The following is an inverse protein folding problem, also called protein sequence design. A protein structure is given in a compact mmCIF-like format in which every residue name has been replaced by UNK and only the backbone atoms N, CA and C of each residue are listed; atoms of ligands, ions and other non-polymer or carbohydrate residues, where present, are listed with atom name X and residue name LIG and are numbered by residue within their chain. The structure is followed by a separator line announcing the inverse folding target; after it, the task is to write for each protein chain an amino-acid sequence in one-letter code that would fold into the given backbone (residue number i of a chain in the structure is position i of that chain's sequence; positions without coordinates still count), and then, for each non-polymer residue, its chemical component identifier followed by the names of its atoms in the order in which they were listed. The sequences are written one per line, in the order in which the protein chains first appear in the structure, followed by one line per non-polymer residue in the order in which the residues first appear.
data_IF_805798576723
#
_entry.id   IF_805798576723
#
_cell.length_a   1.000
_cell.length_b   1.000
_cell.length_c   1.000
_cell.angle_alpha   90.00
_cell.angle_beta   90.00
_cell.angle_gamma   90.00
#
_symmetry.space_group_name_H-M   'P 1'
#
loop_
_entity.id
_entity.type
_entity.pdbx_description
1 polymer ?
#
# COMPACT_ATOMS: atom_id res chain seq x y z
N UNK A 1 0.71 -5.48 -13.25
CA UNK A 1 0.22 -6.67 -13.63
C UNK A 1 0.20 -7.86 -13.36
N UNK A 2 -1.37 -8.87 -14.17
CA UNK A 2 -2.32 -9.45 -13.60
C UNK A 2 -1.16 -10.83 -14.30
N UNK A 3 -0.82 -12.04 -13.08
CA UNK A 3 -0.13 -13.17 -14.42
C UNK A 3 -1.03 -13.79 -14.96
N UNK A 4 -1.07 -14.22 -16.43
CA UNK A 4 -1.22 -14.53 -17.68
C UNK A 4 -2.00 -15.77 -17.11
N UNK A 5 -3.10 -16.12 -17.03
CA UNK A 5 -4.11 -17.39 -16.89
C UNK A 5 -3.94 -18.09 -16.02
N UNK A 6 -4.29 -18.19 -14.62
CA UNK A 6 -4.53 -19.03 -13.58
C UNK A 6 -6.02 -19.14 -13.50
N UNK A 7 -6.20 -20.42 -14.12
CA UNK A 7 -8.09 -20.88 -13.71
C UNK A 7 -8.20 -21.29 -12.07
N UNK A 8 -9.12 -20.81 -11.51
CA UNK A 8 -9.42 -20.99 -10.17
C UNK A 8 -9.57 -22.85 -10.02
N UNK A 9 -8.76 -22.99 -9.71
CA UNK A 9 -8.85 -24.75 -9.02
C UNK A 9 -9.46 -24.57 -7.88
N UNK A 10 -10.57 -24.51 -7.60
CA UNK A 10 -11.20 -24.53 -6.56
C UNK A 10 -11.48 -26.52 -6.05
N UNK A 11 -10.39 -26.68 -5.42
CA UNK A 11 -10.37 -27.51 -4.48
C UNK A 11 -11.50 -28.30 -3.39
N UNK A 12 -12.55 -28.48 -3.62
CA UNK A 12 -14.53 -29.07 -3.31
C UNK A 12 -14.55 -29.25 -3.93
N UNK A 13 -14.91 -31.13 -4.31
CA UNK A 13 -15.77 -31.64 -4.46
C UNK A 13 -15.36 -33.10 -3.86
N UNK A 14 -15.77 -33.97 -3.25
CA UNK A 14 -16.18 -35.32 -3.10
C UNK A 14 -16.90 -36.59 -4.38
N UNK A 15 -16.50 -37.11 -4.50
CA UNK A 15 -17.09 -38.27 -5.38
C UNK A 15 -18.60 -38.94 -5.33
N UNK A 16 -18.86 -38.78 -6.34
CA UNK A 16 -20.26 -39.03 -7.01
C UNK A 16 -20.73 -40.65 -6.66
N UNK A 17 -22.05 -40.89 -6.78
CA UNK A 17 -22.63 -41.47 -8.07
C UNK A 17 -23.78 -41.31 -9.07
N UNK A 18 -23.93 -41.76 -10.01
CA UNK A 18 -24.74 -41.61 -11.07
C UNK A 18 -26.28 -41.51 -11.49
N UNK A 19 -26.43 -41.07 -11.89
CA UNK A 19 -27.70 -41.42 -13.29
C UNK A 19 -27.80 -40.71 -13.80
N UNK A 20 -28.01 -40.80 -15.32
CA UNK A 20 -29.54 -40.44 -16.41
C UNK A 20 -29.22 -39.89 -17.44
N UNK A 21 -29.43 -40.47 -18.48
CA UNK A 21 -29.41 -39.79 -20.13
C UNK A 21 -30.61 -39.10 -20.56
N UNK A 22 -30.53 -37.93 -21.11
CA UNK A 22 -31.27 -37.31 -22.40
C UNK A 22 -30.54 -36.75 -23.48
N UNK A 23 -30.36 -36.82 -24.61
CA UNK A 23 -30.65 -35.96 -26.03
C UNK A 23 -32.20 -35.37 -25.96
N UNK A 24 -31.96 -34.08 -26.58
CA UNK A 24 -32.91 -33.72 -27.97
C UNK A 24 -32.09 -32.58 -29.11
N UNK A 25 -32.42 -32.47 -30.02
CA UNK A 25 -31.86 -32.33 -31.03
C UNK A 25 -32.30 -30.40 -31.41
N UNK A 26 -31.67 -30.02 -32.34
CA UNK A 26 -31.27 -28.65 -33.33
C UNK A 26 -32.83 -27.88 -33.59
N UNK A 27 -33.09 -26.60 -33.74
CA UNK A 27 -33.45 -25.90 -34.69
C UNK A 27 -32.64 -24.59 -34.79
N UNK A 28 -31.98 -24.40 -36.04
CA UNK A 28 -31.91 -23.11 -36.39
C UNK A 28 -32.52 -22.46 -37.48
N UNK A 29 -33.00 -21.24 -37.71
CA UNK A 29 -33.82 -20.28 -39.07
C UNK A 29 -32.78 -18.87 -38.88
N UNK A 30 -32.38 -18.40 -40.16
CA UNK A 30 -31.78 -17.55 -40.86
C UNK A 30 -32.72 -16.25 -40.24
N UNK A 31 -32.44 -14.96 -40.61
CA UNK A 31 -31.31 -13.82 -41.64
C UNK A 31 -31.53 -12.64 -41.90
N UNK A 32 -30.90 -11.82 -41.99
CA UNK A 32 -31.12 -10.30 -42.38
C UNK A 32 -29.63 -9.65 -42.31
N UNK A 33 -29.21 -9.01 -43.41
CA UNK A 33 -27.75 -8.79 -43.73
C UNK A 33 -28.18 -7.28 -44.78
N UNK A 34 -27.56 -5.79 -44.06
CA UNK A 34 -27.37 -4.87 -44.93
C UNK A 34 -26.21 -4.01 -44.81
N UNK A 35 -25.60 -3.47 -45.78
CA UNK A 35 -24.15 -2.88 -45.97
C UNK A 35 -24.76 -1.52 -46.51
N UNK A 36 -24.09 -0.35 -46.21
CA UNK A 36 -23.77 0.68 -47.00
C UNK A 36 -23.75 1.85 -45.76
N UNK A 37 -22.95 2.98 -46.17
CA UNK A 37 -21.86 3.68 -46.75
C UNK A 37 -21.33 4.82 -46.26
N UNK A 38 -20.04 4.84 -46.18
CA UNK A 38 -19.17 6.16 -45.75
C UNK A 38 -19.69 7.29 -46.73
N UNK A 39 -20.05 8.84 -46.81
CA UNK A 39 -19.48 9.65 -47.05
C UNK A 39 -18.96 10.85 -46.35
N UNK A 40 -18.07 11.17 -46.32
CA UNK A 40 -17.03 12.48 -45.72
C UNK A 40 -17.60 13.53 -46.73
N UNK A 41 -17.82 14.80 -45.87
CA UNK A 41 -18.00 16.47 -46.39
C UNK A 41 -16.75 16.73 -46.05
N UNK A 42 -16.52 17.36 -47.49
CA UNK A 42 -15.04 18.45 -47.48
C UNK A 42 -15.14 19.80 -46.36
N UNK A 43 -14.25 20.76 -46.11
CA UNK A 43 -14.18 21.95 -45.50
C UNK A 43 -13.61 22.71 -46.80
N UNK A 44 -14.95 23.84 -46.74
CA UNK A 44 -14.36 24.57 -47.62
C UNK A 44 -13.90 25.91 -47.17
N UNK A 45 -12.90 27.08 -47.81
CA UNK A 45 -12.16 28.16 -47.68
C UNK A 45 -13.25 29.68 -47.71
N UNK A 46 -12.85 30.39 -46.77
CA UNK A 46 -12.89 31.68 -46.87
C UNK A 46 -12.02 32.73 -47.18
N UNK A 47 -11.55 33.81 -48.10
CA UNK A 47 -10.97 34.84 -48.08
C UNK A 47 -11.05 36.29 -46.92
N UNK A 48 -9.57 36.41 -46.71
CA UNK A 48 -8.97 38.23 -46.57
C UNK A 48 -9.65 39.13 -45.18
N UNK A 49 -8.29 39.30 -44.69
CA UNK A 49 -7.97 39.90 -43.38
C UNK A 49 -7.10 41.01 -43.88
N UNK A 50 -7.18 42.51 -44.30
CA UNK A 50 -5.88 43.18 -44.51
C UNK A 50 -5.27 43.61 -43.44
N UNK A 51 -4.03 43.75 -43.37
CA UNK A 51 -3.49 44.42 -42.22
C UNK A 51 -3.30 45.65 -41.85
N UNK A 52 -3.84 46.08 -40.67
CA UNK A 52 -3.59 47.68 -40.06
C UNK A 52 -1.88 48.13 -39.52
N UNK A 53 -1.88 49.14 -40.20
CA UNK A 53 -0.15 50.13 -40.23
C UNK A 53 -0.38 50.45 -38.84
N UNK A 54 0.63 50.42 -38.11
CA UNK A 54 0.99 51.08 -36.45
C UNK A 54 1.46 52.63 -36.56
N UNK A 55 0.79 53.41 -35.82
CA UNK A 55 1.27 54.92 -36.04
C UNK A 55 2.28 54.71 -34.48
N UNK A 56 2.89 55.93 -34.95
CA UNK A 56 4.51 56.43 -34.02
C UNK A 56 4.10 56.62 -32.78
N UNK A 57 4.67 56.02 -31.81
CA UNK A 57 4.95 56.71 -30.49
C UNK A 57 5.24 58.15 -30.22
N UNK A 58 5.14 59.01 -29.32
CA UNK A 58 5.69 60.07 -28.87
C UNK A 58 7.50 59.68 -28.30
N UNK A 59 8.29 60.63 -28.94
CA UNK A 59 9.68 60.41 -28.16
C UNK A 59 10.01 61.18 -27.14
N UNK A 60 9.52 60.69 -25.54
CA UNK A 60 10.01 61.69 -24.42
C UNK A 60 11.82 62.09 -24.44
N UNK A 61 11.81 63.30 -24.21
CA UNK A 61 13.07 64.04 -24.41
C UNK A 61 14.23 62.68 -23.31
N UNK A 62 15.54 62.70 -23.48
CA UNK A 62 16.43 61.52 -22.57
C UNK A 62 16.75 62.39 -21.14
N UNK A 63 16.30 63.67 -20.52
CA UNK A 63 16.85 63.90 -19.31
C UNK A 63 16.50 64.09 -18.07
N UNK A 64 15.07 63.64 -18.58
CA UNK A 64 13.96 62.98 -17.14
C UNK A 64 14.09 61.75 -17.16
N UNK A 65 14.47 60.76 -17.94
CA UNK A 65 15.07 59.59 -17.83
C UNK A 65 15.52 59.39 -16.57
N UNK A 66 17.01 60.29 -16.56
CA UNK A 66 17.99 60.16 -15.61
C UNK A 66 17.69 60.16 -14.42
N UNK A 67 16.70 61.04 -13.93
CA UNK A 67 16.39 61.78 -12.39
C UNK A 67 15.40 60.46 -12.17
N UNK A 68 14.42 59.63 -12.63
CA UNK A 68 13.99 58.72 -12.03
C UNK A 68 14.82 57.57 -11.49
N UNK A 69 15.98 57.27 -11.65
CA UNK A 69 16.11 56.13 -11.91
C UNK A 69 17.38 56.22 -10.72
N UNK A 70 17.34 57.63 -9.51
CA UNK A 70 18.35 57.69 -8.58
C UNK A 70 17.33 57.34 -7.06
N UNK A 71 16.28 57.30 -7.65
CA UNK A 71 15.59 57.24 -6.20
C UNK A 71 15.36 55.44 -5.48
N UNK A 72 15.04 54.65 -6.44
CA UNK A 72 14.84 53.01 -5.76
C UNK A 72 16.59 52.56 -5.24
N UNK A 73 17.16 53.24 -5.70
CA UNK A 73 18.53 52.37 -5.36
C UNK A 73 19.31 53.02 -3.76
N UNK A 74 18.62 54.60 -3.55
CA UNK A 74 18.65 55.37 -2.60
C UNK A 74 18.03 54.14 -0.92
N UNK A 75 16.63 54.06 -1.97
CA UNK A 75 16.09 52.74 -0.78
C UNK A 75 16.42 51.75 -0.81
N UNK A 76 16.74 51.22 -1.49
CA UNK A 76 17.31 49.73 -1.36
C UNK A 76 18.45 49.94 -0.41
N UNK A 77 19.56 50.61 -0.51
CA UNK A 77 20.69 50.92 0.38
C UNK A 77 20.25 51.04 1.91
N UNK A 78 19.06 51.93 2.39
CA UNK A 78 18.66 53.15 3.47
C UNK A 78 18.06 50.90 4.50
N UNK A 79 16.88 50.21 3.47
CA UNK A 79 16.52 49.38 3.89
C UNK A 79 17.83 48.04 4.02
N UNK A 80 19.28 47.93 3.64
CA UNK A 80 20.09 47.13 4.12
C UNK A 80 20.83 47.70 5.13
N UNK A 81 21.03 48.76 5.33
CA UNK A 81 21.57 49.42 6.62
C UNK A 81 20.61 49.36 8.23
N UNK A 82 19.44 49.53 7.69
CA UNK A 82 18.26 48.93 8.22
C UNK A 82 17.79 47.27 9.25
N UNK A 83 18.23 46.40 7.83
CA UNK A 83 18.59 45.32 8.06
C UNK A 83 20.02 44.50 8.38
N UNK A 84 20.93 45.45 8.13
CA UNK A 84 21.92 45.20 9.11
C UNK A 84 22.35 45.60 10.69
N UNK A 85 21.76 46.98 10.94
CA UNK A 85 21.48 47.57 11.88
C UNK A 85 20.54 47.24 13.03
N UNK A 86 19.79 46.45 12.63
CA UNK A 86 18.79 45.90 13.25
C UNK A 86 18.91 44.29 14.07
N UNK A 87 20.07 44.06 13.84
CA UNK A 87 20.35 42.75 14.91
C UNK A 87 21.12 42.47 16.00
N UNK A 88 21.32 43.74 15.90
CA UNK A 88 22.41 44.33 17.33
C UNK A 88 21.75 44.30 18.53
N UNK A 89 20.76 44.46 19.06
CA UNK A 89 20.67 44.22 20.32
C UNK A 89 20.00 42.71 21.19
N UNK A 90 21.28 41.98 21.53
CA UNK A 90 21.06 41.02 22.01
C UNK A 90 20.18 40.92 23.06
N UNK A 91 18.86 40.25 23.20
CA UNK A 91 18.60 40.05 24.55
C UNK A 91 19.04 39.26 25.10
N UNK A 92 19.43 39.85 26.29
CA UNK A 92 19.77 38.42 27.51
C UNK A 92 18.49 38.31 27.82
N UNK A 93 18.41 37.08 27.63
CA UNK A 93 17.55 36.22 28.45
C UNK A 93 17.04 35.97 30.34
N UNK A 94 17.22 36.99 30.84
CA UNK A 94 16.89 37.01 32.47
C UNK A 94 15.67 37.28 32.61
N UNK A 95 14.63 36.55 32.23
CA UNK A 95 13.43 36.46 32.39
C UNK A 95 12.61 35.33 32.68
N UNK A 96 12.19 35.25 33.72
CA UNK A 96 11.54 33.60 34.18
C UNK A 96 10.46 33.41 33.26
N UNK A 97 10.44 33.14 32.08
CA UNK A 97 8.90 33.23 31.26
C UNK A 97 9.61 33.05 29.74
N UNK A 98 10.70 32.26 29.23
CA UNK A 98 10.94 31.38 28.23
C UNK A 98 9.82 30.29 28.43
N UNK A 99 8.59 30.27 27.10
CA UNK A 99 7.99 29.20 27.53
C UNK A 99 8.42 28.03 27.18
N UNK A 100 8.67 27.17 27.51
CA UNK A 100 9.12 25.64 26.47
C UNK A 100 8.87 25.74 25.00
N UNK A 101 9.66 25.70 24.47
CA UNK A 101 9.60 25.20 22.71
C UNK A 101 8.60 24.18 22.92
N UNK A 102 7.33 23.66 22.69
CA UNK A 102 6.89 22.27 22.43
C UNK A 102 7.66 21.27 22.14
N UNK A 103 8.16 20.97 22.59
CA UNK A 103 8.78 19.40 21.87
C UNK A 103 7.89 19.13 20.83
N UNK A 104 8.22 18.74 19.61
CA UNK A 104 7.19 18.22 18.68
C UNK A 104 7.27 16.58 19.34
N UNK A 105 5.95 16.33 19.05
CA UNK A 105 6.18 14.95 19.87
C UNK A 105 6.56 13.56 19.06
N UNK A 106 7.52 12.84 19.77
CA UNK A 106 7.82 11.79 19.15
C UNK A 106 7.31 10.96 18.13
N UNK A 107 7.62 10.62 16.95
CA UNK A 107 7.11 10.17 16.22
C UNK A 107 6.62 8.47 16.77
N UNK A 108 5.69 8.29 16.40
CA UNK A 108 4.63 7.20 16.76
C UNK A 108 5.44 5.79 15.61
N UNK A 109 6.83 5.23 16.29
CA UNK A 109 7.66 4.51 15.43
C UNK A 109 7.30 3.37 16.37
N UNK A 110 7.94 1.37 15.88
CA UNK A 110 8.44 1.35 16.76
C UNK A 110 9.47 0.00 16.45
N UNK A 111 10.27 -0.61 16.74
CA UNK A 111 11.29 -1.01 16.89
C UNK A 111 11.17 -2.48 16.12
N UNK A 112 12.24 -2.42 15.18
CA UNK A 112 12.08 -3.68 14.40
C UNK A 112 12.48 -4.86 14.98
N UNK A 113 10.77 -6.37 15.03
CA UNK A 113 11.15 -7.61 15.67
C UNK A 113 12.33 -8.10 15.15
N UNK A 114 12.44 -9.38 15.76
CA UNK A 114 13.92 -10.01 15.52
C UNK A 114 12.82 -11.02 14.45
N UNK A 115 13.90 -10.84 13.17
CA UNK A 115 13.42 -11.60 11.51
C UNK A 115 14.73 -12.55 11.14
N UNK A 116 13.84 -14.17 11.22
CA UNK A 116 14.48 -14.89 10.64
C UNK A 116 14.68 -14.83 9.12
N UNK A 117 16.08 -14.31 8.77
CA UNK A 117 16.16 -14.40 7.34
C UNK A 117 15.84 -15.48 6.21
N UNK A 118 15.54 -15.17 5.18
CA UNK A 118 15.34 -16.13 3.95
C UNK A 118 16.41 -17.05 3.67
N UNK A 119 17.15 -16.70 4.04
CA UNK A 119 18.76 -17.54 4.11
C UNK A 119 18.62 -18.76 4.87
N UNK A 120 17.45 -18.94 5.75
CA UNK A 120 17.47 -19.80 6.93
C UNK A 120 16.41 -21.46 6.27
N UNK A 121 15.35 -20.63 5.44
CA UNK A 121 14.33 -20.97 4.95
C UNK A 121 14.52 -21.67 3.59
N UNK A 122 14.83 -20.60 2.60
CA UNK A 122 14.98 -20.35 1.07
C UNK A 122 15.71 -22.07 0.16
N UNK A 123 16.55 -21.75 1.17
CA UNK A 123 17.81 -23.42 0.81
C UNK A 123 18.59 -22.59 -0.55
N UNK A 124 18.62 -22.24 -1.31
CA UNK A 124 19.07 -22.00 -2.70
C UNK A 124 17.83 -22.33 -3.86
N UNK A 125 18.57 -21.84 -5.19
CA UNK A 125 17.69 -21.77 -6.64
C UNK A 125 17.55 -22.29 -7.24
N UNK A 126 16.10 -22.73 -8.02
CA UNK A 126 15.52 -23.61 -9.12
C UNK A 126 15.33 -22.34 -10.45
N UNK A 127 15.04 -21.34 -10.36
CA UNK A 127 15.21 -20.42 -10.69
C UNK A 127 15.43 -18.76 -10.47
N UNK A 128 15.80 -17.95 -11.56
CA UNK A 128 16.21 -16.51 -11.29
C UNK A 128 14.54 -15.68 -10.93
N UNK A 129 14.83 -15.06 -10.44
CA UNK A 129 13.29 -13.99 -9.93
C UNK A 129 13.71 -13.05 -10.12
N UNK A 130 12.06 -11.95 -10.82
CA UNK A 130 12.61 -10.59 -11.41
C UNK A 130 12.73 -9.94 -10.09
N UNK A 131 13.82 -8.34 -10.19
CA UNK A 131 14.01 -7.52 -9.46
C UNK A 131 12.42 -7.66 -8.74
N UNK A 132 12.44 -7.12 -7.12
CA UNK A 132 11.59 -6.65 -6.52
C UNK A 132 11.04 -5.69 -7.16
N UNK A 133 9.79 -5.38 -6.66
CA UNK A 133 9.12 -3.53 -6.53
C UNK A 133 9.00 -3.14 -5.44
N UNK A 134 8.66 -1.80 -5.47
CA UNK A 134 8.45 -1.06 -4.41
C UNK A 134 7.44 -0.28 -4.60
N UNK A 135 6.81 0.00 -3.33
CA UNK A 135 5.79 1.07 -3.22
C UNK A 135 6.79 2.80 -2.51
N UNK A 136 5.61 3.46 -2.05
CA UNK A 136 6.83 4.56 -1.46
C UNK A 136 6.63 3.88 -0.09
N UNK A 137 5.46 3.59 0.87
CA UNK A 137 5.38 3.50 1.64
C UNK A 137 4.68 2.25 2.37
N UNK A 138 4.18 1.58 3.09
CA UNK A 138 3.06 0.47 4.27
C UNK A 138 2.31 1.59 5.02
N UNK A 139 0.88 2.06 4.05
CA UNK A 139 0.28 2.13 4.74
C UNK A 139 -1.14 1.00 5.36
N UNK A 140 -0.88 0.17 5.04
CA UNK A 140 -1.80 -0.72 6.01
C UNK A 140 -1.21 -2.41 5.57
N UNK A 141 -1.88 -3.35 6.65
CA UNK A 141 -1.44 -4.94 6.78
C UNK A 141 -2.79 -6.09 6.70
N UNK A 142 -2.45 -6.49 5.68
CA UNK A 142 -3.64 -7.65 5.60
C UNK A 142 -2.88 -8.64 6.44
N UNK A 143 -3.66 -9.50 7.04
CA UNK A 143 -3.32 -10.42 7.88
C UNK A 143 -4.06 -11.94 7.35
N UNK A 144 -3.46 -12.54 7.51
CA UNK A 144 -3.57 -13.87 6.73
C UNK A 144 -3.54 -15.32 7.52
N UNK A 145 -4.22 -16.50 7.05
CA UNK A 145 -3.52 -17.41 7.56
C UNK A 145 -2.78 -18.71 5.97
N UNK A 146 -2.53 -19.27 6.49
CA UNK A 146 -1.64 -20.04 5.53
C UNK A 146 -2.00 -21.70 5.28
N UNK A 147 -3.54 -21.54 5.84
CA UNK A 147 -3.85 -22.49 5.65
C UNK A 147 -3.00 -24.47 6.14
N UNK A 148 -2.35 -24.04 6.41
CA UNK A 148 -1.31 -25.44 7.33
C UNK A 148 -1.63 -25.82 8.32
N UNK A 149 -1.59 -27.52 8.82
CA UNK A 149 -1.96 -27.95 9.68
C UNK A 149 -1.02 -27.03 11.11
N UNK A 150 -2.18 -27.15 11.82
CA UNK A 150 -1.80 -26.40 13.08
C UNK A 150 -0.34 -27.68 14.43
N UNK A 151 -0.71 -28.90 13.90
CA UNK A 151 0.22 -29.56 14.21
C UNK A 151 1.35 -29.35 13.67
N UNK A 152 2.85 -28.92 14.38
CA UNK A 152 4.06 -28.77 13.66
C UNK A 152 4.55 -28.26 14.98
N UNK A 153 6.32 -28.94 15.29
CA UNK A 153 7.02 -27.97 15.84
C UNK A 153 7.67 -27.36 15.45
N UNK A 154 7.77 -26.14 16.17
CA UNK A 154 7.94 -24.46 15.59
C UNK A 154 9.63 -24.70 14.70
N UNK A 155 10.57 -25.83 15.13
CA UNK A 155 11.64 -26.16 14.20
C UNK A 155 11.30 -26.58 13.05
N UNK A 156 10.28 -27.27 12.59
CA UNK A 156 10.05 -27.32 11.32
C UNK A 156 9.13 -26.10 10.28
N UNK A 157 9.18 -25.38 11.32
CA UNK A 157 8.43 -23.49 9.84
C UNK A 157 9.02 -23.79 9.31
N UNK A 158 10.95 -23.85 8.94
CA UNK A 158 11.73 -23.28 7.52
C UNK A 158 11.09 -23.97 6.80
N UNK A 159 10.99 -25.72 6.54
CA UNK A 159 10.20 -26.63 5.83
C UNK A 159 9.26 -26.10 5.37
N UNK A 160 8.25 -25.72 6.35
CA UNK A 160 6.66 -25.56 6.06
C UNK A 160 6.62 -24.45 5.42
N UNK A 161 7.51 -23.40 5.39
CA UNK A 161 7.73 -22.07 4.75
C UNK A 161 8.29 -22.14 3.29
N UNK A 162 8.97 -23.27 3.21
CA UNK A 162 9.57 -23.66 1.76
C UNK A 162 8.13 -24.36 0.90
N UNK A 163 7.61 -25.56 1.43
CA UNK A 163 6.79 -25.65 0.91
C UNK A 163 5.54 -24.92 -0.07
N UNK A 164 5.93 -23.89 1.15
CA UNK A 164 4.66 -23.07 0.73
C UNK A 164 5.11 -21.72 -0.52
N UNK A 165 6.53 -22.02 -0.41
CA UNK A 165 7.37 -21.56 -1.45
C UNK A 165 7.23 -21.67 -3.03
N UNK A 166 6.93 -23.25 -2.38
CA UNK A 166 7.25 -24.03 -3.45
C UNK A 166 5.65 -23.99 -4.26
N UNK A 167 5.07 -24.15 -3.52
CA UNK A 167 3.31 -24.60 -3.71
C UNK A 167 3.09 -23.12 -4.82
N UNK A 168 3.11 -21.66 -4.25
CA UNK A 168 3.61 -20.91 -4.99
C UNK A 168 3.84 -20.86 -6.30
N UNK A 169 5.58 -20.54 -6.33
CA UNK A 169 6.15 -20.39 -7.54
C UNK A 169 6.22 -21.76 -8.69
N UNK A 170 5.85 -22.94 -7.62
CA UNK A 170 6.05 -24.44 -9.20
C UNK A 170 4.72 -24.21 -9.45
N UNK A 171 3.60 -24.24 -8.70
CA UNK A 171 2.16 -24.24 -9.26
C UNK A 171 1.51 -23.38 -9.99
N UNK A 172 1.93 -22.15 -9.00
CA UNK A 172 1.04 -20.64 -9.04
C UNK A 172 1.85 -19.59 -10.29
N UNK A 173 2.79 -20.32 -10.82
CA UNK A 173 3.74 -19.32 -11.89
C UNK A 173 4.31 -18.16 -10.75
N UNK A 174 3.89 -17.90 -9.46
CA UNK A 174 4.53 -16.38 -8.90
C UNK A 174 5.71 -16.56 -8.58
N UNK A 175 6.77 -14.65 -8.83
CA UNK A 175 7.78 -14.41 -9.05
C UNK A 175 8.03 -14.67 -7.50
N UNK A 176 7.46 -14.90 -6.38
CA UNK A 176 7.98 -15.17 -5.11
C UNK A 176 7.23 -15.62 -4.29
N UNK A 177 7.13 -15.94 -2.57
CA UNK A 177 6.58 -16.58 -2.04
C UNK A 177 5.32 -14.85 -1.73
N UNK A 178 4.02 -14.78 -1.60
CA UNK A 178 3.43 -13.80 -1.86
C UNK A 178 3.08 -12.82 -0.55
N UNK A 179 3.43 -13.29 0.34
CA UNK A 179 3.55 -13.01 1.77
C UNK A 179 4.80 -12.38 2.27
N UNK A 180 4.73 -10.84 2.71
CA UNK A 180 6.54 -9.78 3.11
C UNK A 180 6.40 -10.73 4.75
N UNK A 181 5.94 -11.18 4.88
CA UNK A 181 6.43 -12.15 6.57
C UNK A 181 5.70 -13.26 7.19
N UNK A 182 5.74 -14.33 7.17
CA UNK A 182 5.62 -15.10 8.15
C UNK A 182 5.36 -15.11 9.56
N UNK A 183 4.38 -15.97 10.38
CA UNK A 183 4.70 -15.76 11.79
C UNK A 183 4.51 -16.92 12.20
N UNK A 184 4.95 -17.55 12.92
CA UNK A 184 4.54 -19.17 13.44
C UNK A 184 3.56 -19.58 14.73
N UNK A 185 3.20 -20.09 15.04
CA UNK A 185 2.62 -20.83 17.26
C UNK A 185 3.32 -20.36 17.94
N UNK A 186 4.68 -20.00 17.69
CA UNK A 186 6.11 -19.69 18.77
C UNK A 186 6.21 -18.20 18.85
N UNK A 187 5.53 -17.51 17.51
CA UNK A 187 6.15 -16.26 17.83
C UNK A 187 7.09 -15.79 16.94
N UNK A 188 7.87 -16.74 16.51
CA UNK A 188 8.89 -16.52 15.48
C UNK A 188 8.31 -16.21 14.15
N UNK A 189 9.00 -14.85 13.78
CA UNK A 189 8.76 -13.94 12.53
C UNK A 189 9.90 -14.37 11.67
N UNK A 190 9.24 -14.92 10.28
CA UNK A 190 10.19 -15.12 9.19
C UNK A 190 9.92 -13.37 8.35
N UNK A 191 11.08 -13.64 7.36
CA UNK A 191 11.43 -12.95 5.86
C UNK A 191 10.23 -13.50 5.03
N UNK A 192 9.51 -13.16 4.65
CA UNK A 192 9.02 -13.48 3.44
C UNK A 192 9.33 -13.30 1.92
N UNK A 193 8.83 -12.37 1.01
CA UNK A 193 9.26 -11.86 0.10
C UNK A 193 10.28 -11.17 0.05
N UNK A 194 11.41 -11.28 -0.91
CA UNK A 194 12.57 -10.89 -0.63
C UNK A 194 12.33 -9.30 -0.84
N UNK A 195 13.65 -8.39 -0.21
CA UNK A 195 14.23 -7.42 0.17
C UNK A 195 13.03 -6.38 0.62
N UNK A 196 12.49 -7.29 1.49
CA UNK A 196 10.70 -5.98 2.51
C UNK A 196 11.12 -5.80 3.46
N UNK A 197 12.23 -6.68 4.09
CA UNK A 197 12.37 -6.48 5.68
C UNK A 197 12.82 -4.74 6.02
N UNK A 198 13.44 -4.07 5.05
CA UNK A 198 14.03 -2.21 5.51
C UNK A 198 13.31 -1.62 3.77
N UNK A 199 12.34 -2.42 3.21
CA UNK A 199 11.78 -1.41 2.52
C UNK A 199 9.94 -1.44 2.08
N UNK A 200 9.25 -1.00 1.47
CA UNK A 200 7.74 -1.71 1.46
C UNK A 200 8.10 -2.24 -0.08
N UNK A 201 7.95 -3.63 0.29
CA UNK A 201 8.23 -4.47 -1.52
C UNK A 201 6.91 -4.54 -1.35
N UNK A 202 6.28 -4.48 -2.86
CA UNK A 202 5.04 -5.27 -2.66
C UNK A 202 4.67 -6.93 -3.15
N UNK A 203 3.47 -6.91 -2.09
CA UNK A 203 3.66 -8.30 -2.27
C UNK A 203 2.57 -8.98 -3.23
N UNK A 204 2.19 -10.58 -2.73
CA UNK A 204 0.88 -10.77 -3.79
C UNK A 204 -0.05 -11.63 -3.18
N UNK A 205 -0.41 -10.55 -1.71
CA UNK A 205 -1.34 -11.42 -1.19
C UNK A 205 -2.83 -11.58 -1.06
N UNK A 206 -3.07 -10.37 -1.14
CA UNK A 206 -4.18 -10.05 -1.70
C UNK A 206 -4.72 -9.18 -2.99
N UNK A 207 -5.72 -9.65 -3.36
CA UNK A 207 -6.12 -9.50 -4.70
C UNK A 207 -6.50 -7.89 -4.75
N UNK A 208 -5.88 -7.20 -5.57
CA UNK A 208 -6.42 -5.35 -5.89
C UNK A 208 -5.33 -4.47 -4.86
N UNK A 209 -5.37 -5.16 -3.44
CA UNK A 209 -4.56 -4.25 -2.47
C UNK A 209 -3.27 -4.60 -1.93
N UNK A 210 -2.15 -5.20 -3.18
CA UNK A 210 -1.06 -5.44 -2.67
C UNK A 210 -0.35 -3.98 -3.14
N UNK A 211 -0.57 -3.12 -3.15
CA UNK A 211 0.24 -1.74 -3.41
C UNK A 211 0.42 -1.27 -1.91
N UNK A 212 1.53 -0.69 -1.73
CA UNK A 212 1.00 0.29 -0.62
C UNK A 212 0.53 -0.50 0.87
N UNK A 213 1.04 -2.01 1.13
CA UNK A 213 0.75 -2.80 2.01
C UNK A 213 1.42 -4.05 1.90
N UNK A 214 1.81 -4.59 3.10
CA UNK A 214 2.21 -5.84 3.77
C UNK A 214 1.21 -6.70 4.15
N UNK A 215 1.53 -7.71 3.59
CA UNK A 215 1.04 -9.30 3.86
C UNK A 215 1.54 -9.68 5.16
N UNK A 216 0.95 -9.86 6.06
CA UNK A 216 1.43 -11.30 7.28
C UNK A 216 0.98 -12.53 7.34
N UNK A 217 1.17 -13.71 7.02
CA UNK A 217 1.07 -15.04 7.22
C UNK A 217 1.02 -15.76 8.45
N UNK A 218 -0.02 -15.83 9.06
CA UNK A 218 -0.04 -16.85 10.51
C UNK A 218 -0.06 -18.12 10.04
N UNK A 219 1.52 -18.79 10.43
CA UNK A 219 1.68 -20.54 9.64
C UNK A 219 0.05 -21.67 10.56
N UNK A 220 -0.60 -21.62 9.95
CA UNK A 220 -1.49 -22.42 10.45
C UNK A 220 -3.01 -22.29 9.62
N UNK A 221 -3.89 -23.00 10.28
CA UNK A 221 -5.65 -22.24 9.97
C UNK A 221 -5.93 -22.25 11.10
N UNK A 222 -6.91 -21.12 11.26
CA UNK A 222 -7.79 -20.81 12.51
C UNK A 222 -9.14 -20.45 11.73
N UNK A 223 -9.60 -21.53 11.74
CA UNK A 223 -10.84 -21.07 11.72
C UNK A 223 -12.12 -20.84 13.25
N UNK A 224 -13.22 -21.27 13.19
CA UNK A 224 -13.69 -20.93 14.26
C UNK A 224 -13.30 -22.41 15.12
N UNK A 225 -13.66 -21.85 16.69
CA UNK A 225 -13.18 -22.88 17.80
C UNK A 225 -11.46 -22.94 17.77
N UNK A 226 -10.66 -22.69 16.85
CA UNK A 226 -9.41 -22.92 17.10
C UNK A 226 -8.36 -21.85 17.70
N UNK A 227 -8.03 -22.47 18.76
CA UNK A 227 -6.80 -21.60 19.67
C UNK A 227 -5.90 -20.36 18.50
N UNK A 228 -5.95 -19.52 18.95
CA UNK A 228 -4.67 -18.98 18.36
C UNK A 228 -4.06 -18.28 19.53
N UNK A 229 -2.46 -18.92 18.91
CA UNK A 229 -1.51 -18.36 20.70
C UNK A 229 -0.94 -17.03 20.59
N UNK A 230 -0.70 -16.93 21.64
CA UNK A 230 -0.32 -15.30 21.87
C UNK A 230 0.79 -14.95 21.48
N UNK A 231 1.81 -15.79 21.29
CA UNK A 231 2.94 -15.70 20.99
C UNK A 231 3.15 -14.85 19.52
N UNK A 232 1.99 -15.72 18.67
CA UNK A 232 1.59 -15.44 16.85
C UNK A 232 1.26 -13.90 17.02
N UNK A 233 0.20 -14.12 18.07
CA UNK A 233 -0.46 -12.50 17.95
C UNK A 233 0.31 -11.88 18.77
N UNK A 234 1.51 -11.82 19.21
CA UNK A 234 2.00 -10.73 20.19
C UNK A 234 3.46 -10.38 19.00
N UNK A 235 3.64 -11.25 18.19
CA UNK A 235 4.52 -11.52 16.87
C UNK A 235 4.11 -10.64 15.98
N UNK A 236 2.46 -10.47 15.78
CA UNK A 236 1.94 -9.95 14.39
C UNK A 236 2.18 -8.54 15.11
N UNK A 237 1.70 -8.09 16.05
CA UNK A 237 1.44 -6.68 16.84
C UNK A 237 2.69 -6.10 16.01
N UNK A 238 3.43 -6.81 16.62
CA UNK A 238 5.34 -6.30 16.60
C UNK A 238 5.40 -6.24 15.12
N UNK A 239 5.10 -6.48 14.09
CA UNK A 239 5.69 -6.21 13.21
C UNK A 239 4.63 -5.54 12.54
N UNK A 240 3.06 -5.53 12.66
CA UNK A 240 2.39 -3.89 12.30
C UNK A 240 2.76 -3.28 12.88
N UNK A 241 3.31 -3.15 14.22
CA UNK A 241 3.63 -1.25 14.97
C UNK A 241 4.82 -1.08 14.08
N UNK A 242 5.71 -2.07 13.73
CA UNK A 242 6.81 -1.50 12.81
C UNK A 242 6.65 -1.07 11.25
N UNK A 243 6.12 -1.83 10.82
CA UNK A 243 5.64 -1.47 8.99
C UNK A 243 5.08 0.00 9.66
N UNK A 244 3.45 0.17 9.86
CA UNK A 244 3.15 1.10 10.29
C UNK A 244 3.88 2.45 10.72
N UNK A 245 4.40 2.22 11.31
CA UNK A 245 5.26 3.33 12.26
C UNK A 245 6.12 4.63 11.19
N UNK A 246 6.73 4.05 10.38
CA UNK A 246 7.38 5.34 9.35
C UNK A 246 6.42 6.10 8.48
N UNK A 247 4.59 5.19 8.34
CA UNK A 247 3.71 6.10 7.64
C UNK A 247 3.32 7.13 8.72
N UNK A 248 3.47 6.96 9.99
CA UNK A 248 2.47 7.34 10.83
C UNK A 248 1.19 6.62 10.96
N UNK A 249 0.67 5.83 10.36
CA UNK A 249 -0.48 5.19 10.44
C UNK A 249 -0.87 4.62 11.75
N UNK A 250 -1.99 5.17 12.90
CA UNK A 250 -2.51 4.30 13.60
C UNK A 250 -3.02 3.19 13.14
N UNK A 251 -2.90 1.98 13.91
CA UNK A 251 -2.86 0.61 13.95
C UNK A 251 -4.36 0.27 14.14
N UNK A 252 -5.35 1.06 14.89
CA UNK A 252 -6.40 1.07 15.13
C UNK A 252 -7.37 1.53 13.94
N UNK A 253 -6.77 2.52 13.40
CA UNK A 253 -7.46 3.36 12.15
C UNK A 253 -7.84 2.62 11.42
N UNK A 254 -7.98 3.28 9.93
CA UNK A 254 -8.45 3.53 8.56
C UNK A 254 -7.60 3.91 7.70
N UNK A 255 -7.47 3.14 6.61
CA UNK A 255 -6.32 3.31 5.63
C UNK A 255 -7.36 3.54 4.14
N UNK A 256 -7.10 4.35 3.39
CA UNK A 256 -7.66 4.33 1.95
C UNK A 256 -6.86 3.78 0.76
N UNK A 257 -7.40 2.74 0.47
CA UNK A 257 -6.61 2.21 -0.46
C UNK A 257 -7.17 2.09 -1.48
N UNK A 258 -6.55 2.34 -3.12
CA UNK A 258 -7.15 1.96 -4.10
C UNK A 258 -6.78 0.54 -4.80
N UNK A 259 -7.96 -0.12 -5.12
CA UNK A 259 -7.65 -1.54 -5.82
C UNK A 259 -7.42 -1.52 -7.46
N UNK A 260 -5.88 -2.09 -7.35
CA UNK A 260 -5.29 -2.54 -8.54
C UNK A 260 -5.77 -3.02 -9.67
N UNK A 261 -6.59 -3.94 -9.14
CA UNK A 261 -7.14 -4.40 -10.36
C UNK A 261 -8.95 -5.56 -9.85
N UNK A 262 -9.89 -5.79 -11.12
CA UNK A 262 -11.16 -6.36 -10.45
C UNK A 262 -11.03 -7.69 -9.87
N UNK A 263 -10.16 -8.02 -9.56
CA UNK A 263 -10.71 -9.46 -8.82
C UNK A 263 -10.69 -9.54 -7.14
N UNK A 264 -10.36 -8.05 -6.73
CA UNK A 264 -11.39 -8.09 -5.30
C UNK A 264 -12.82 -7.55 -5.25
N UNK A 265 -13.13 -7.54 -4.07
CA UNK A 265 -14.40 -6.94 -3.68
C UNK A 265 -14.81 -5.82 -4.04
N UNK A 266 -13.81 -5.15 -4.59
CA UNK A 266 -13.93 -3.87 -5.24
C UNK A 266 -13.52 -3.18 -6.67
N UNK A 267 -13.93 -2.91 -7.46
CA UNK A 267 -13.87 -2.83 -9.00
C UNK A 267 -12.06 -1.89 -9.00
N UNK A 268 -12.09 -2.44 -10.12
CA UNK A 268 -10.40 -1.32 -10.83
C UNK A 268 -10.43 0.29 -10.57
N UNK A 269 -9.60 0.41 -10.09
CA UNK A 269 -9.57 1.89 -9.59
C UNK A 269 -10.29 2.36 -8.53
N UNK A 270 -11.43 1.96 -8.03
CA UNK A 270 -12.16 1.75 -6.86
C UNK A 270 -11.72 2.36 -5.45
N UNK A 271 -11.63 3.47 -4.53
CA UNK A 271 -11.08 3.45 -3.40
C UNK A 271 -11.80 2.81 -2.70
N UNK A 272 -11.23 1.91 -1.39
CA UNK A 272 -11.56 1.40 -0.06
C UNK A 272 -11.61 2.03 0.86
N UNK A 273 -12.22 2.27 1.88
CA UNK A 273 -11.67 2.34 3.18
C UNK A 273 -11.75 1.74 3.82
N UNK A 274 -10.47 1.06 4.34
CA UNK A 274 -10.20 -0.55 5.19
C UNK A 274 -9.60 -0.24 6.65
N UNK A 275 -9.63 -1.31 7.43
CA UNK A 275 -9.26 -1.33 8.75
C UNK A 275 -7.58 -0.93 8.27
N UNK A 276 -6.45 -0.35 9.01
CA UNK A 276 -5.69 -0.05 9.05
C UNK A 276 -4.73 -2.08 9.06
N UNK A 277 -4.83 -2.48 9.98
CA UNK A 277 -4.68 -3.81 10.47
C UNK A 277 -5.95 -4.56 9.68
N UNK A 278 -5.88 -4.65 8.53
CA UNK A 278 -7.34 -5.85 7.69
C UNK A 278 -7.29 -7.74 8.16
N UNK A 279 -8.39 -8.31 7.87
CA UNK A 279 -8.24 -9.34 7.47
C UNK A 279 -8.00 -9.22 6.13
N UNK A 280 -7.64 -10.37 5.42
CA UNK A 280 -7.71 -10.80 3.75
C UNK A 280 -8.95 -10.40 3.18
N UNK A 281 -9.91 -11.31 3.82
CA UNK A 281 -11.44 -11.49 3.83
C UNK A 281 -12.35 -10.48 3.72
N UNK A 282 -12.01 -9.02 3.94
CA UNK A 282 -12.23 -7.58 4.17
C UNK A 282 -11.77 -6.82 2.67
N UNK A 283 -11.09 -7.44 2.08
CA UNK A 283 -10.61 -7.02 0.60
C UNK A 283 -11.00 -8.01 -0.64
N UNK A 284 -11.33 -9.08 -0.30
CA UNK A 284 -11.23 -10.62 -1.23
C UNK A 284 -12.45 -11.57 -0.55
N UNK A 285 -12.86 -11.73 -1.73
CA UNK A 285 -13.83 -13.39 -1.34
C UNK A 285 -12.63 -14.57 -1.03
N UNK A 286 -13.11 -14.53 0.46
CA UNK A 286 -12.30 -15.48 1.05
C UNK A 286 -12.30 -15.75 2.42
N UNK A 287 -12.20 -16.77 3.23
CA UNK A 287 -12.51 -16.94 4.68
C UNK A 287 -11.31 -16.53 5.64
N UNK A 288 -10.26 -16.51 4.76
CA UNK A 288 -8.90 -16.14 5.32
C UNK A 288 -9.02 -14.48 6.01
N UNK A 289 -8.37 -14.29 7.36
CA UNK A 289 -7.47 -15.57 7.25
C UNK A 289 -8.21 -16.44 8.81
N UNK A 290 -9.30 -16.61 8.58
CA UNK A 290 -10.20 -17.93 9.45
C UNK A 290 -11.01 -16.94 10.76
N UNK A 291 -11.86 -17.60 11.42
CA UNK A 291 -13.10 -16.62 11.74
C UNK A 291 -12.09 -16.11 13.46
N UNK A 292 -11.14 -17.25 14.01
CA UNK A 292 -10.25 -17.62 15.49
C UNK A 292 -9.30 -16.27 15.03
N UNK A 293 -8.65 -15.85 14.17
CA UNK A 293 -7.49 -14.81 14.00
C UNK A 293 -8.04 -13.76 13.67
N UNK A 294 -9.01 -13.62 13.22
CA UNK A 294 -10.17 -12.41 12.97
C UNK A 294 -10.50 -11.38 14.39
N UNK A 295 -11.32 -12.92 14.84
CA UNK A 295 -11.58 -12.41 16.62
C UNK A 295 -11.04 -11.57 17.24
N UNK A 296 -9.45 -11.69 17.21
CA UNK A 296 -7.71 -11.29 17.58
C UNK A 296 -7.35 -9.76 16.92
N UNK A 297 -7.68 -9.62 15.96
CA UNK A 297 -7.68 -8.69 15.01
C UNK A 297 -7.55 -6.87 16.03
N UNK A 298 -8.86 -7.08 17.04
CA UNK A 298 -9.10 -6.07 17.74
C UNK A 298 -7.62 -5.88 19.12
N UNK A 299 -7.55 -6.77 19.35
CA UNK A 299 -6.55 -6.82 20.32
C UNK A 299 -4.76 -6.84 19.89
N UNK A 300 -4.57 -6.98 18.44
CA UNK A 300 -3.95 -6.88 17.51
C UNK A 300 -3.73 -5.45 17.55
N UNK A 301 -4.45 -5.23 17.29
CA UNK A 301 -4.07 -3.47 16.56
C UNK A 301 -4.39 -2.60 17.79
N UNK A 302 -4.60 -3.05 19.20
CA UNK A 302 -4.70 -2.28 20.71
C UNK A 302 -2.85 -2.71 20.88
N UNK A 303 -2.46 -4.00 20.88
CA UNK A 303 -0.78 -4.13 20.94
C UNK A 303 -0.19 -3.32 20.09
N UNK A 304 -0.04 -3.06 18.97
CA UNK A 304 0.55 -2.28 18.17
C UNK A 304 0.39 -1.13 18.24
N UNK A 305 -0.33 -0.05 18.54
CA UNK A 305 -0.51 0.94 18.95
C UNK A 305 0.02 1.29 20.39
N UNK A 306 -0.05 0.10 21.25
CA UNK A 306 0.75 0.39 22.41
C UNK A 306 2.51 0.46 21.82
N UNK A 307 2.97 -0.50 21.11
CA UNK A 307 4.36 -0.63 20.78
C UNK A 307 4.36 1.30 20.00
N UNK A 308 3.57 1.51 19.34
CA UNK A 308 4.20 2.28 18.51
C UNK A 308 4.19 3.89 19.45
N UNK A 309 3.96 3.66 21.18
CA UNK A 309 3.58 4.89 22.06
C UNK A 309 2.51 5.51 21.74
N UNK A 310 1.17 4.94 21.76
CA UNK A 310 -0.20 5.58 21.77
C UNK A 310 -0.92 4.66 22.54
N UNK A 311 -0.80 5.45 23.60
CA UNK A 311 -1.44 4.64 25.29
C UNK A 311 -2.72 5.47 25.30
N UNK A 312 -3.27 6.61 24.96
CA UNK A 312 -4.71 7.01 24.76
C UNK A 312 -5.32 5.75 23.49
N UNK A 313 -6.85 6.62 23.87
CA UNK A 313 -7.86 5.98 22.64
C UNK A 313 -7.35 6.31 21.16
N UNK A 314 -8.17 5.87 20.44
CA UNK A 314 -7.73 5.66 18.85
C UNK A 314 -8.11 7.37 18.68
N UNK A 315 -7.76 7.87 17.53
CA UNK A 315 -8.09 9.41 17.23
C UNK A 315 -8.86 9.16 16.54
N UNK A 316 -10.23 9.90 16.45
CA UNK A 316 -11.38 9.52 15.77
C UNK A 316 -11.02 10.32 14.31
N UNK A 317 -11.12 9.51 13.21
CA UNK A 317 -10.15 10.07 12.18
C UNK A 317 -11.32 10.99 11.84
N UNK A 318 -10.46 11.95 11.52
CA UNK A 318 -10.65 13.18 10.48
C UNK A 318 -11.36 12.77 9.35
N UNK A 319 -12.66 12.58 9.12
CA UNK A 319 -13.77 12.29 7.88
C UNK A 319 -13.04 12.55 6.28
#
# INVERSE_FOLDING_TARGET
MVPPGGTAHVAGAARRPDSGSMRVVRRARRAGRARRGARTPAVARIPGSAPRIPRPAPRIPRPVLAAAACLPGLAAAVALVLCATGVERAVTPTGPGALPLAARPAPHTAPRPRIVPRTVWFGGTRTAQPPPRYDDQVVAVFVHHTDTPNAYDCADTPRIIRDLYTGQTAARDWDDIGYNFLVDRCGTVYEGRAGGVDRPVTGAHTQGFNHRTAGIAAIGTFTGGTSVPRALTDAIAAVVAWKLGPAGVDPRGTARLTSSNGGSRYPRGAAALLPAVAAHRDAYETTCPGAALIARLPAIRAQAARLQGRDGPAARGAG
#
